data_IF_301145007077
#
_entry.id   IF_301145007077
#
_cell.length_a   1.000
_cell.length_b   1.000
_cell.length_c   1.000
_cell.angle_alpha   90.00
_cell.angle_beta   90.00
_cell.angle_gamma   90.00
#
_symmetry.space_group_name_H-M   'P 1'
#
loop_
_entity.id
_entity.type
_entity.pdbx_description
1 polymer ?
#
# COMPACT_ATOMS: atom_id res chain seq x y z
N UNK A 1 -31.55 3.33 -118.21
CA UNK A 1 -30.55 2.24 -118.77
C UNK A 1 -28.97 2.30 -117.80
N UNK A 2 -29.89 0.97 -116.81
CA UNK A 2 -28.50 -0.03 -116.70
C UNK A 2 -27.93 0.36 -115.77
N UNK A 3 -27.13 -0.35 -114.67
CA UNK A 3 -28.06 -1.81 -114.19
C UNK A 3 -26.95 -2.18 -112.88
N UNK A 4 -28.06 -2.89 -111.86
CA UNK A 4 -27.76 -3.09 -110.60
C UNK A 4 -26.78 -4.15 -110.18
N UNK A 5 -25.72 -4.38 -109.09
CA UNK A 5 -26.07 -5.70 -108.55
C UNK A 5 -24.78 -6.29 -108.42
N UNK A 6 -24.30 -6.77 -107.09
CA UNK A 6 -24.74 -8.04 -106.32
C UNK A 6 -23.30 -9.01 -106.51
N UNK A 7 -22.74 -9.18 -105.50
CA UNK A 7 -22.10 -10.62 -105.07
C UNK A 7 -21.33 -11.01 -106.24
N UNK A 8 -20.13 -11.86 -105.94
CA UNK A 8 -20.08 -13.33 -104.75
C UNK A 8 -18.81 -13.19 -104.57
N UNK A 9 -18.78 -14.10 -103.09
CA UNK A 9 -17.39 -14.90 -102.67
C UNK A 9 -17.03 -15.73 -103.16
N UNK A 10 -15.94 -16.65 -103.00
CA UNK A 10 -14.68 -17.56 -103.53
C UNK A 10 -14.11 -17.03 -104.32
N UNK A 11 -12.57 -17.42 -104.13
CA UNK A 11 -12.02 -18.85 -103.49
C UNK A 11 -11.04 -17.61 -102.18
N UNK A 12 -11.41 -18.53 -101.15
CA UNK A 12 -10.88 -18.88 -100.17
C UNK A 12 -9.69 -20.04 -100.29
N UNK A 13 -8.85 -19.75 -100.87
CA UNK A 13 -7.76 -20.79 -100.90
C UNK A 13 -6.99 -20.94 -99.74
N UNK A 14 -6.84 -22.18 -98.90
CA UNK A 14 -6.13 -22.23 -97.82
C UNK A 14 -4.34 -21.40 -98.17
N UNK A 15 -3.72 -20.87 -99.02
CA UNK A 15 -2.75 -20.12 -99.35
C UNK A 15 -2.92 -18.94 -98.97
N UNK A 16 -4.38 -18.14 -98.21
CA UNK A 16 -4.23 -17.04 -98.01
C UNK A 16 -4.47 -16.77 -96.40
N UNK A 17 -4.26 -18.07 -95.79
CA UNK A 17 -4.88 -18.14 -94.22
C UNK A 17 -3.13 -18.50 -93.85
N UNK A 18 -2.48 -19.82 -94.85
CA UNK A 18 -1.41 -20.46 -94.74
C UNK A 18 -0.29 -19.24 -95.17
N UNK A 19 0.94 -19.00 -94.35
CA UNK A 19 2.02 -18.10 -94.93
C UNK A 19 2.81 -18.73 -95.35
N UNK A 20 3.43 -18.48 -97.15
CA UNK A 20 4.35 -19.24 -98.04
C UNK A 20 5.50 -19.54 -97.03
N UNK A 21 5.82 -20.84 -97.26
CA UNK A 21 6.89 -21.58 -96.59
C UNK A 21 8.37 -20.71 -96.37
N UNK A 22 8.65 -19.86 -97.38
CA UNK A 22 9.88 -19.09 -97.18
C UNK A 22 9.53 -17.82 -96.10
N UNK A 23 8.51 -17.24 -95.85
CA UNK A 23 8.25 -16.20 -94.75
C UNK A 23 8.29 -16.84 -93.22
N UNK A 24 7.20 -18.01 -93.63
CA UNK A 24 7.25 -18.57 -92.06
C UNK A 24 8.70 -19.04 -91.12
N UNK A 25 9.58 -19.70 -92.12
CA UNK A 25 11.08 -19.70 -91.52
C UNK A 25 11.39 -18.74 -90.65
N UNK A 26 11.50 -17.22 -91.77
CA UNK A 26 12.47 -16.42 -90.19
C UNK A 26 10.76 -16.04 -89.77
N UNK A 27 9.79 -15.92 -89.83
CA UNK A 27 8.73 -15.62 -88.35
C UNK A 27 9.14 -16.59 -87.09
N UNK A 28 9.12 -18.05 -87.19
CA UNK A 28 9.81 -18.81 -86.95
C UNK A 28 11.01 -18.79 -85.63
N UNK A 29 11.81 -18.49 -86.83
CA UNK A 29 13.25 -18.10 -85.50
C UNK A 29 12.97 -16.80 -84.93
N UNK A 30 11.82 -15.97 -85.42
CA UNK A 30 12.05 -14.56 -84.44
C UNK A 30 11.45 -14.77 -83.82
N UNK A 31 10.42 -15.83 -83.55
CA UNK A 31 9.42 -16.34 -82.67
C UNK A 31 10.18 -17.11 -81.59
N UNK A 32 11.12 -18.04 -81.76
CA UNK A 32 11.90 -18.99 -80.93
C UNK A 32 13.19 -17.50 -80.14
N UNK A 33 13.90 -16.57 -80.58
CA UNK A 33 14.24 -16.25 -79.99
C UNK A 33 13.26 -14.94 -78.89
N UNK A 34 12.34 -14.87 -79.61
CA UNK A 34 11.74 -14.12 -78.41
C UNK A 34 11.44 -14.54 -76.92
N UNK A 35 10.82 -15.98 -77.22
CA UNK A 35 10.28 -17.14 -76.78
C UNK A 35 11.72 -17.68 -75.46
N UNK A 36 12.99 -17.54 -76.21
CA UNK A 36 13.89 -17.77 -75.63
C UNK A 36 14.12 -16.59 -74.43
N UNK A 37 14.28 -15.06 -74.68
CA UNK A 37 14.53 -14.30 -73.94
C UNK A 37 13.29 -14.21 -72.88
N UNK A 38 11.87 -14.42 -72.96
CA UNK A 38 11.14 -14.59 -72.39
C UNK A 38 11.57 -15.56 -71.78
N UNK A 39 11.38 -16.72 -71.70
CA UNK A 39 11.98 -17.55 -70.78
C UNK A 39 13.14 -17.39 -70.10
N UNK A 40 14.02 -16.99 -70.21
CA UNK A 40 15.49 -16.61 -69.77
C UNK A 40 14.83 -15.73 -68.54
N UNK A 41 14.29 -14.64 -69.03
CA UNK A 41 13.34 -13.39 -68.45
C UNK A 41 12.29 -12.97 -67.32
N UNK A 42 12.03 -13.72 -67.99
CA UNK A 42 10.10 -14.17 -67.40
C UNK A 42 10.03 -14.75 -65.64
N UNK A 43 10.60 -16.18 -66.23
CA UNK A 43 10.56 -16.95 -65.36
C UNK A 43 11.26 -16.87 -63.59
N UNK A 44 12.34 -16.58 -64.05
CA UNK A 44 13.23 -15.89 -63.03
C UNK A 44 12.30 -14.43 -62.01
N UNK A 45 11.66 -13.70 -62.89
CA UNK A 45 10.45 -12.76 -62.21
C UNK A 45 9.39 -12.98 -61.87
N UNK A 46 8.95 -14.25 -62.36
CA UNK A 46 7.77 -15.18 -62.17
C UNK A 46 7.28 -15.42 -60.23
N UNK A 47 8.86 -16.12 -60.28
CA UNK A 47 9.69 -17.06 -59.25
C UNK A 47 10.00 -16.53 -58.37
N UNK A 48 10.40 -15.08 -58.40
CA UNK A 48 11.09 -14.36 -57.39
C UNK A 48 9.78 -13.49 -57.03
N UNK A 49 8.55 -13.31 -57.72
CA UNK A 49 7.61 -12.98 -57.05
C UNK A 49 6.29 -13.76 -56.27
N UNK A 50 6.15 -15.04 -56.83
CA UNK A 50 5.61 -16.12 -55.84
C UNK A 50 6.52 -16.74 -54.39
N UNK A 51 8.01 -16.70 -54.35
CA UNK A 51 9.04 -16.59 -53.09
C UNK A 51 8.55 -15.52 -52.14
N UNK A 52 8.50 -14.23 -52.76
CA UNK A 52 8.40 -12.86 -52.38
C UNK A 52 6.99 -12.97 -51.21
N UNK A 53 5.86 -13.47 -52.02
CA UNK A 53 4.99 -13.37 -51.88
C UNK A 53 4.77 -14.67 -50.58
N UNK A 54 5.22 -15.98 -51.04
CA UNK A 54 5.23 -16.72 -50.10
C UNK A 54 6.16 -16.13 -48.37
N UNK A 55 7.37 -15.93 -48.88
CA UNK A 55 7.86 -15.38 -47.93
C UNK A 55 7.40 -14.21 -46.24
N UNK A 56 6.41 -13.19 -47.48
CA UNK A 56 6.17 -12.48 -46.56
C UNK A 56 4.61 -13.16 -45.85
N UNK A 57 4.34 -13.69 -46.31
CA UNK A 57 3.05 -14.75 -45.61
C UNK A 57 3.45 -15.75 -44.39
N UNK A 58 4.77 -16.17 -44.68
CA UNK A 58 5.37 -17.35 -43.73
C UNK A 58 5.43 -16.52 -42.59
N UNK A 59 6.31 -15.08 -43.47
CA UNK A 59 6.73 -14.25 -41.90
C UNK A 59 5.70 -13.56 -41.23
N UNK A 60 4.46 -12.82 -41.78
CA UNK A 60 3.20 -12.59 -41.21
C UNK A 60 2.70 -13.52 -40.34
N UNK A 61 2.40 -15.18 -40.56
CA UNK A 61 1.99 -15.95 -39.85
C UNK A 61 2.82 -16.13 -38.68
N UNK A 62 4.10 -16.22 -38.71
CA UNK A 62 5.35 -16.32 -38.06
C UNK A 62 5.27 -15.35 -36.80
N UNK A 63 5.57 -13.90 -37.28
CA UNK A 63 5.04 -12.49 -36.37
C UNK A 63 3.51 -13.29 -35.89
N UNK A 64 2.67 -13.18 -35.92
CA UNK A 64 1.37 -13.54 -35.29
C UNK A 64 1.59 -14.16 -34.14
N UNK A 65 1.92 -15.73 -34.66
CA UNK A 65 1.32 -16.41 -33.52
C UNK A 65 3.22 -16.29 -32.49
N UNK A 66 3.90 -15.64 -32.74
CA UNK A 66 4.62 -14.97 -32.14
C UNK A 66 4.46 -14.14 -30.72
N UNK A 67 2.95 -12.95 -31.61
CA UNK A 67 2.72 -12.10 -31.10
C UNK A 67 1.97 -12.97 -29.86
N UNK A 68 1.35 -14.13 -30.73
CA UNK A 68 0.29 -14.46 -29.43
C UNK A 68 1.09 -15.31 -28.41
N UNK A 69 1.61 -15.96 -28.62
CA UNK A 69 2.32 -16.49 -27.33
C UNK A 69 3.13 -15.78 -26.49
N UNK A 70 3.53 -14.27 -26.99
CA UNK A 70 4.27 -13.43 -26.35
C UNK A 70 2.87 -12.93 -25.23
N UNK A 71 1.91 -12.50 -26.28
CA UNK A 71 0.73 -11.88 -25.26
C UNK A 71 0.15 -12.97 -24.18
N UNK A 72 0.07 -14.42 -24.17
CA UNK A 72 -0.21 -15.18 -23.31
C UNK A 72 0.85 -15.70 -22.20
N UNK A 73 1.92 -14.65 -22.29
CA UNK A 73 2.71 -15.26 -21.76
C UNK A 73 3.02 -13.71 -20.03
N UNK A 74 2.92 -12.62 -21.35
CA UNK A 74 2.35 -11.35 -20.63
C UNK A 74 1.46 -11.42 -19.52
N UNK A 75 0.09 -12.44 -20.56
CA UNK A 75 -0.83 -12.08 -18.79
C UNK A 75 -1.01 -12.99 -18.45
N UNK A 76 -0.29 -13.85 -18.19
CA UNK A 76 -0.11 -15.42 -16.97
C UNK A 76 0.61 -14.67 -15.97
N UNK A 77 2.06 -13.68 -16.60
CA UNK A 77 2.63 -12.55 -15.99
C UNK A 77 2.12 -12.22 -15.37
N UNK A 78 1.09 -11.30 -15.45
CA UNK A 78 0.09 -9.97 -15.56
C UNK A 78 -0.58 -10.84 -14.29
N UNK A 79 -1.37 -11.92 -14.19
CA UNK A 79 -2.18 -13.04 -13.42
C UNK A 79 -1.48 -13.40 -12.46
N UNK A 80 -0.27 -13.41 -12.57
CA UNK A 80 0.41 -14.17 -11.78
C UNK A 80 1.05 -12.90 -10.62
N UNK A 81 1.71 -11.71 -10.79
CA UNK A 81 1.68 -10.44 -10.52
C UNK A 81 0.50 -10.08 -9.60
N UNK A 82 -0.77 -9.73 -10.60
CA UNK A 82 -1.97 -10.19 -9.04
C UNK A 82 -2.60 -10.52 -8.62
N UNK A 83 -2.22 -11.78 -8.69
CA UNK A 83 -2.23 -12.68 -7.19
C UNK A 83 -1.48 -12.36 -6.32
N UNK A 84 -0.06 -12.25 -6.64
CA UNK A 84 0.82 -12.09 -5.40
C UNK A 84 0.99 -10.96 -4.72
N UNK A 85 0.69 -9.85 -5.14
CA UNK A 85 -0.10 -8.61 -4.81
C UNK A 85 -1.24 -8.58 -3.62
N UNK A 86 -2.59 -9.49 -4.30
CA UNK A 86 -3.52 -9.54 -3.54
C UNK A 86 -3.16 -10.64 -1.62
N UNK A 87 -2.35 -11.79 -2.17
CA UNK A 87 -1.61 -11.94 -1.22
C UNK A 87 -0.83 -11.46 -0.27
N UNK A 88 -0.10 -10.47 -0.59
CA UNK A 88 0.62 -9.69 0.00
C UNK A 88 -0.04 -8.33 0.41
N UNK A 89 -1.12 -7.91 -0.06
CA UNK A 89 -2.00 -6.83 0.60
C UNK A 89 -2.94 -7.93 1.79
N UNK A 90 -3.05 -8.85 1.83
CA UNK A 90 -4.03 -10.07 2.74
C UNK A 90 -2.88 -9.82 3.99
N UNK A 91 -1.83 -10.18 3.79
CA UNK A 91 -0.74 -10.21 4.47
C UNK A 91 -0.66 -9.14 5.06
N UNK A 92 -0.30 -7.80 4.68
CA UNK A 92 -0.21 -6.68 5.27
C UNK A 92 -1.37 -6.36 6.12
N UNK A 93 -2.43 -6.64 5.65
CA UNK A 93 -3.56 -6.18 6.11
C UNK A 93 -3.59 -7.09 7.63
N UNK A 94 -3.02 -8.43 7.80
CA UNK A 94 -3.20 -9.40 8.83
C UNK A 94 -2.37 -8.95 9.98
N UNK A 95 -1.24 -8.56 9.40
CA UNK A 95 -0.15 -8.31 10.27
C UNK A 95 -0.38 -6.39 10.63
N UNK A 96 -0.83 -5.69 9.95
CA UNK A 96 -1.32 -4.10 10.48
C UNK A 96 -2.23 -4.87 11.59
N UNK A 97 -3.25 -5.77 11.79
CA UNK A 97 -4.15 -5.75 12.51
C UNK A 97 -4.05 -6.77 13.88
N UNK A 98 -2.68 -7.18 13.65
CA UNK A 98 -2.14 -8.39 14.80
C UNK A 98 -1.25 -7.08 15.20
N UNK A 99 -0.35 -6.33 15.07
CA UNK A 99 0.15 -5.09 15.30
C UNK A 99 -0.73 -4.05 16.23
N UNK A 100 -1.57 -4.12 15.63
CA UNK A 100 -2.70 -3.06 16.09
C UNK A 100 -3.44 -3.38 17.43
N UNK A 101 -3.89 -4.82 17.04
CA UNK A 101 -4.06 -5.50 18.70
C UNK A 101 -2.58 -5.82 19.47
N UNK A 102 -1.76 -6.04 19.51
CA UNK A 102 -0.72 -6.03 19.92
C UNK A 102 -0.17 -4.39 20.56
N UNK A 103 -0.39 -3.86 20.58
CA UNK A 103 -0.12 -2.18 20.59
C UNK A 103 -1.46 -1.93 21.39
N UNK A 104 -2.46 -1.90 21.02
CA UNK A 104 -3.56 -1.84 21.83
C UNK A 104 -3.30 -2.56 23.45
N UNK A 105 -3.27 -3.62 22.93
CA UNK A 105 -2.99 -4.37 24.44
C UNK A 105 -1.59 -4.00 25.51
N UNK A 106 -0.67 -3.88 24.97
CA UNK A 106 0.04 -2.95 25.73
C UNK A 106 0.08 -1.77 26.42
N UNK A 107 -1.00 -0.87 25.52
CA UNK A 107 -1.13 0.55 25.70
C UNK A 107 -2.14 0.49 26.91
N UNK A 108 -3.13 -0.45 26.58
CA UNK A 108 -3.81 -0.91 27.96
C UNK A 108 -3.32 -1.38 29.17
N UNK A 109 -2.33 -2.14 28.85
CA UNK A 109 -1.75 -2.63 30.40
C UNK A 109 -0.67 -1.33 31.08
N UNK A 110 -0.12 -0.78 29.97
CA UNK A 110 0.70 0.33 30.60
C UNK A 110 -0.35 1.24 30.91
N UNK A 111 -1.30 1.91 30.77
CA UNK A 111 -1.98 2.54 31.26
C UNK A 111 -3.29 2.33 32.65
N UNK A 112 -3.17 1.06 32.87
CA UNK A 112 -3.47 0.11 33.90
C UNK A 112 -2.71 0.31 35.39
N UNK A 113 -0.99 0.08 34.59
CA UNK A 113 0.28 0.50 35.30
C UNK A 113 0.24 1.57 36.32
N UNK A 114 -0.01 2.51 35.17
CA UNK A 114 0.87 4.01 35.53
C UNK A 114 -0.59 4.44 36.33
N UNK A 115 -1.90 4.44 35.92
CA UNK A 115 -3.42 4.45 36.87
C UNK A 115 -3.19 3.96 38.43
N UNK A 116 -2.73 2.47 38.58
CA UNK A 116 -2.27 2.03 39.40
C UNK A 116 -1.30 2.49 40.52
N UNK A 117 -0.02 2.92 39.96
CA UNK A 117 1.37 4.01 40.58
C UNK A 117 0.77 5.05 41.09
N UNK A 118 -0.18 5.89 40.22
CA UNK A 118 -0.87 7.34 40.56
C UNK A 118 -1.82 7.08 41.79
N UNK A 119 -2.59 6.38 41.85
CA UNK A 119 -3.50 5.85 42.99
C UNK A 119 -2.47 5.16 44.31
N UNK A 120 -1.58 4.78 44.26
CA UNK A 120 -0.76 4.74 45.36
C UNK A 120 0.04 5.58 45.71
N UNK A 121 0.60 6.77 45.06
CA UNK A 121 1.11 7.99 45.50
C UNK A 121 0.57 8.56 46.23
N UNK A 122 -1.05 8.94 45.30
CA UNK A 122 -2.00 9.46 46.05
C UNK A 122 -2.74 9.06 47.59
N UNK A 123 -2.36 8.04 47.45
CA UNK A 123 -2.72 7.19 49.14
C UNK A 123 -2.05 7.81 50.07
N UNK A 124 -0.37 7.24 49.70
CA UNK A 124 0.57 7.88 50.33
C UNK A 124 0.90 9.55 50.66
N UNK A 125 0.21 10.28 49.96
CA UNK A 125 0.33 11.65 49.70
C UNK A 125 -0.75 12.48 50.90
N UNK A 126 -1.82 11.88 50.96
CA UNK A 126 -3.04 12.04 51.60
C UNK A 126 -2.53 11.33 53.11
N UNK A 127 -1.77 10.40 53.33
CA UNK A 127 -1.80 9.98 54.42
C UNK A 127 -0.57 10.56 55.54
N UNK A 128 0.44 10.96 54.21
CA UNK A 128 1.53 12.32 54.83
C UNK A 128 0.79 13.54 55.39
N UNK A 129 -0.28 13.88 54.28
CA UNK A 129 -1.21 15.62 54.67
C UNK A 129 -2.07 15.09 56.06
N UNK A 130 -2.71 13.78 55.77
CA UNK A 130 -3.34 13.59 57.26
C UNK A 130 -2.32 13.41 58.40
N UNK A 131 -1.22 13.00 58.20
CA UNK A 131 -0.28 12.77 59.75
C UNK A 131 0.23 14.60 59.91
N UNK A 132 0.24 15.30 58.83
CA UNK A 132 0.73 16.77 58.78
C UNK A 132 -0.37 17.72 59.49
N UNK A 133 -1.54 17.46 58.90
CA UNK A 133 -3.19 18.05 59.96
C UNK A 133 -3.43 17.80 61.15
N UNK A 134 -3.11 16.27 61.66
CA UNK A 134 -2.75 15.68 63.04
C UNK A 134 -2.26 16.81 63.99
N UNK A 135 -0.75 16.72 63.05
CA UNK A 135 0.21 17.35 64.03
C UNK A 135 -0.20 18.99 64.39
N UNK A 136 -0.52 19.81 63.17
CA UNK A 136 -1.17 20.87 62.92
C UNK A 136 -2.22 21.90 63.78
N UNK A 137 -3.50 20.32 64.01
CA UNK A 137 -4.50 20.44 64.88
C UNK A 137 -3.99 20.22 66.39
N UNK A 138 -2.87 19.41 66.72
CA UNK A 138 -2.24 19.83 67.95
C UNK A 138 -1.77 20.59 68.42
N UNK A 139 -1.04 21.12 67.65
CA UNK A 139 -0.04 22.88 68.20
C UNK A 139 -1.47 23.59 68.38
N UNK A 140 -2.67 23.81 67.41
CA UNK A 140 -3.63 24.94 67.76
C UNK A 140 -4.11 24.50 68.89
N UNK A 141 -4.62 23.11 69.36
CA UNK A 141 -5.24 23.20 70.66
C UNK A 141 -4.40 23.44 71.79
N UNK A 142 -2.52 22.96 71.78
CA UNK A 142 -2.29 23.63 72.51
C UNK A 142 -1.72 24.82 73.16
N UNK A 143 -2.15 25.31 71.72
CA UNK A 143 -1.74 26.75 71.73
C UNK A 143 -3.01 27.66 72.64
N UNK A 144 -4.08 27.12 72.25
CA UNK A 144 -5.36 27.70 72.35
C UNK A 144 -5.57 26.89 74.13
N UNK A 145 -4.96 26.20 74.71
CA UNK A 145 -5.45 25.48 75.92
C UNK A 145 -4.35 26.63 76.89
N UNK A 146 -2.84 27.28 75.89
CA UNK A 146 -2.38 28.25 76.76
C UNK A 146 -2.75 29.42 77.03
N UNK A 147 -3.87 29.84 76.08
CA UNK A 147 -4.39 30.90 75.98
C UNK A 147 -5.60 31.32 77.23
N UNK A 148 -6.34 30.08 76.73
CA UNK A 148 -7.44 29.75 77.91
C UNK A 148 -6.98 29.70 79.43
N UNK A 149 -5.81 29.06 79.56
CA UNK A 149 -5.05 29.06 81.20
C UNK A 149 -4.96 30.14 81.70
N UNK A 150 -4.22 30.92 80.54
CA UNK A 150 -3.26 32.52 80.79
C UNK A 150 -4.72 33.40 80.89
N UNK A 151 -5.80 33.15 80.74
CA UNK A 151 -7.13 34.02 80.81
C UNK A 151 -7.80 33.75 82.18
N UNK A 152 -7.68 32.40 82.31
CA UNK A 152 -8.48 31.99 83.79
C UNK A 152 -7.64 32.52 85.02
N UNK A 153 -5.95 32.13 84.47
CA UNK A 153 -5.05 33.05 85.54
C UNK A 153 -4.88 34.40 85.36
N UNK A 154 -5.54 35.35 84.50
CA UNK A 154 -5.59 36.82 84.27
C UNK A 154 -6.91 37.16 84.89
N UNK A 155 -8.20 36.29 84.93
CA UNK A 155 -9.35 37.12 86.05
C UNK A 155 -9.15 37.13 87.18
N UNK A 156 -8.96 37.97 88.00
CA UNK A 156 -8.69 38.23 89.51
C UNK A 156 -8.82 37.09 90.50
N UNK A 157 -7.71 36.35 90.26
CA UNK A 157 -7.26 35.14 91.40
C UNK A 157 -7.44 35.86 92.58
N UNK A 158 -8.25 35.79 93.90
CA UNK A 158 -8.40 36.15 95.26
C UNK A 158 -6.88 35.34 95.80
N UNK A 159 -6.94 36.42 97.18
CA UNK A 159 -5.14 36.39 97.46
C UNK A 159 -5.53 34.89 98.48
N UNK A 160 -6.81 33.87 98.80
CA UNK A 160 -6.98 32.98 99.53
C UNK A 160 -6.47 31.72 98.22
N UNK A 161 -6.72 32.17 96.83
CA UNK A 161 -6.35 31.02 96.01
C UNK A 161 -5.02 30.97 95.27
N UNK A 162 -4.25 32.09 95.41
CA UNK A 162 -2.59 31.98 95.52
C UNK A 162 -2.13 31.11 96.29
N UNK A 163 -3.00 31.71 97.65
CA UNK A 163 -1.92 31.11 98.85
C UNK A 163 -2.33 29.71 99.29
N UNK A 164 -3.16 28.49 98.41
CA UNK A 164 -3.76 27.30 97.77
C UNK A 164 -2.92 26.66 97.10
N UNK A 165 -2.33 27.40 96.18
CA UNK A 165 -1.75 27.00 95.00
C UNK A 165 -0.53 27.19 95.23
N UNK A 166 0.05 27.59 96.24
CA UNK A 166 1.83 27.72 96.91
C UNK A 166 1.61 26.79 97.92
N UNK A 167 0.67 26.31 98.60
CA UNK A 167 0.66 25.14 99.66
C UNK A 167 1.13 24.33 98.72
N UNK A 168 -0.19 23.58 97.47
CA UNK A 168 -0.23 22.60 96.88
C UNK A 168 1.18 22.57 96.34
N UNK A 169 2.44 23.46 95.59
CA UNK A 169 3.21 23.91 94.96
C UNK A 169 4.60 23.09 95.89
N UNK A 170 4.50 23.45 97.32
CA UNK A 170 5.32 23.13 98.45
C UNK A 170 5.25 21.80 98.79
N UNK A 171 3.39 21.16 99.33
CA UNK A 171 3.20 19.84 98.86
C UNK A 171 4.22 18.82 98.02
N UNK A 172 3.88 19.51 96.84
CA UNK A 172 4.44 18.47 95.57
C UNK A 172 6.21 18.47 95.51
N UNK A 173 6.50 19.70 94.88
CA UNK A 173 7.59 19.69 95.33
C UNK A 173 8.50 19.00 96.53
N UNK A 174 8.03 19.08 97.57
CA UNK A 174 7.85 17.72 99.54
C UNK A 174 7.80 16.92 99.13
N UNK A 175 7.11 16.22 98.01
CA UNK A 175 6.68 14.97 98.10
C UNK A 175 8.13 14.49 96.85
N UNK A 176 8.27 15.05 95.79
CA UNK A 176 9.40 14.59 95.22
C UNK A 176 10.87 14.96 95.82
N UNK A 177 10.66 15.19 96.62
CA UNK A 177 12.12 15.11 97.47
C UNK A 177 12.12 14.15 98.82
N UNK A 178 11.13 13.32 98.71
CA UNK A 178 11.21 12.33 99.80
C UNK A 178 11.28 11.21 99.65
N UNK A 179 11.43 10.84 98.28
CA UNK A 179 12.08 9.32 97.96
C UNK A 179 13.27 9.73 97.64
#
# INVERSE_FOLDING_TARGET
>A
MTCPAYAFASEGGIDAILPKMNEFIPMLVAFIILWIVLAKFGWPVFNGMLEKRENTIREALKKSEEAQIESERVLAEYKQQLADAKAQSTQIIADARAIGEAVKADITAQAQTEASDMIAKAKLAIEAEKKQAIADLQASIADTSVDVASRLIGQDLTEGEHRAIIERYVKEAGSFNGN
#
